data_IF_042914520041
#
_entry.id   IF_042914520041
#
_cell.length_a   1.000
_cell.length_b   1.000
_cell.length_c   1.000
_cell.angle_alpha   90.00
_cell.angle_beta   90.00
_cell.angle_gamma   90.00
#
_symmetry.space_group_name_H-M   'P 1'
#
loop_
_entity.id
_entity.type
_entity.pdbx_description
1 polymer ?
#
# COMPACT_ATOMS: atom_id res chain seq x y z
N UNK A 1 -1.02 12.19 -4.03
CA UNK A 1 -2.00 12.71 -3.55
C UNK A 1 -1.87 14.40 -3.63
N UNK A 2 -2.83 15.42 -3.87
CA UNK A 2 -2.59 16.34 -4.20
C UNK A 2 -3.71 17.72 -3.28
N UNK A 3 -3.26 18.72 -2.98
CA UNK A 3 -3.59 20.38 -2.73
C UNK A 3 -2.66 20.98 -3.01
N UNK A 4 -1.67 20.69 -2.46
CA UNK A 4 -0.73 22.03 -2.11
C UNK A 4 0.16 21.32 -3.18
N UNK A 5 0.54 20.53 -3.57
CA UNK A 5 1.86 20.16 -4.34
C UNK A 5 1.16 18.05 -5.20
N UNK A 6 1.44 18.11 -6.39
CA UNK A 6 1.00 16.99 -7.27
C UNK A 6 1.70 15.83 -7.29
N UNK A 7 2.25 15.03 -6.10
CA UNK A 7 2.80 13.56 -6.16
C UNK A 7 2.09 12.34 -7.04
N UNK A 8 3.16 11.60 -7.49
CA UNK A 8 2.38 10.28 -7.89
C UNK A 8 2.08 9.71 -6.60
N UNK A 9 0.91 8.96 -6.99
CA UNK A 9 1.64 7.99 -5.55
C UNK A 9 1.66 6.74 -6.29
N UNK A 10 2.92 5.74 -5.64
CA UNK A 10 2.94 4.29 -6.49
C UNK A 10 2.13 3.32 -6.01
N UNK A 11 1.72 3.01 -7.18
CA UNK A 11 1.06 1.25 -7.37
C UNK A 11 -0.60 1.93 -6.92
N UNK A 12 -0.72 3.23 -7.38
CA UNK A 12 -2.49 3.68 -7.29
C UNK A 12 -3.24 3.31 -8.13
N UNK A 13 -2.78 2.58 -9.27
CA UNK A 13 -3.22 1.24 -10.91
C UNK A 13 -3.68 0.50 -9.95
N UNK A 14 -2.91 -0.19 -9.12
CA UNK A 14 -3.59 -1.42 -8.36
C UNK A 14 -5.32 -1.70 -7.82
N UNK A 15 -5.08 -0.06 -7.00
CA UNK A 15 -6.51 0.12 -6.48
C UNK A 15 -7.67 0.14 -8.11
N UNK A 16 -7.21 0.63 -8.85
CA UNK A 16 -7.96 1.03 -9.91
C UNK A 16 -8.86 -0.38 -10.57
N UNK A 17 -7.29 -0.92 -10.64
CA UNK A 17 -7.43 -2.81 -11.54
C UNK A 17 -8.44 -3.23 -10.66
N UNK A 18 -8.02 -3.46 -8.87
CA UNK A 18 -9.28 -4.15 -8.15
C UNK A 18 -10.38 -3.86 -8.45
N UNK A 19 -10.95 -2.60 -8.49
CA UNK A 19 -12.09 -2.11 -8.67
C UNK A 19 -12.54 -3.11 -10.10
N UNK A 20 -11.58 -2.54 -11.17
CA UNK A 20 -12.15 -3.15 -12.55
C UNK A 20 -12.60 -4.95 -12.67
N UNK A 21 -11.70 -5.62 -11.79
CA UNK A 21 -11.97 -6.72 -11.20
C UNK A 21 -12.81 -7.04 -10.65
N UNK A 22 -13.18 -6.20 -9.55
CA UNK A 22 -14.18 -6.34 -8.32
C UNK A 22 -15.50 -6.29 -9.44
N UNK A 23 -15.33 -5.93 -10.12
CA UNK A 23 -17.14 -5.11 -10.66
C UNK A 23 -17.23 -6.52 -12.11
N UNK A 24 -16.25 -7.02 -12.73
CA UNK A 24 -16.08 -8.15 -13.59
C UNK A 24 -16.75 -9.32 -12.67
N UNK A 25 -16.33 -9.47 -12.05
CA UNK A 25 -16.20 -10.68 -11.22
C UNK A 25 -18.04 -10.47 -10.50
N UNK A 26 -18.54 -9.35 -10.40
CA UNK A 26 -19.74 -9.78 -9.56
C UNK A 26 -19.57 -9.74 -8.12
N UNK A 27 -18.65 -9.40 -7.48
CA UNK A 27 -18.18 -9.30 -5.71
C UNK A 27 -19.92 -8.56 -5.34
N UNK A 28 -20.07 -9.70 -4.46
CA UNK A 28 -21.25 -9.04 -3.79
C UNK A 28 -21.39 -7.99 -2.78
N UNK A 29 -21.84 -7.06 -2.97
CA UNK A 29 -21.69 -5.49 -2.24
C UNK A 29 -21.29 -5.23 -0.78
N UNK A 30 -22.12 -6.43 -0.16
CA UNK A 30 -21.33 -6.56 1.34
C UNK A 30 -19.61 -6.76 1.31
N UNK A 31 -19.77 -7.92 0.58
CA UNK A 31 -17.89 -8.40 0.28
C UNK A 31 -17.20 -7.01 0.39
N UNK A 32 -17.74 -6.29 -1.06
CA UNK A 32 -16.94 -5.20 -1.64
C UNK A 32 -16.76 -4.26 -0.46
N UNK A 33 -17.69 -4.00 0.31
CA UNK A 33 -17.48 -3.15 1.41
C UNK A 33 -16.75 -3.43 2.36
N UNK A 34 -16.67 -4.71 2.91
CA UNK A 34 -15.77 -5.30 3.53
C UNK A 34 -14.75 -5.10 3.53
N UNK A 35 -14.22 -5.52 1.85
CA UNK A 35 -12.82 -5.36 1.25
C UNK A 35 -12.33 -4.09 1.96
N UNK A 36 -13.60 -3.02 1.33
CA UNK A 36 -12.47 -1.43 1.58
C UNK A 36 -12.45 -1.10 2.73
N UNK A 37 -13.51 -1.55 4.00
CA UNK A 37 -13.56 -0.81 5.23
C UNK A 37 -12.12 -1.89 5.93
N UNK A 38 -12.05 -2.72 5.98
CA UNK A 38 -11.27 -3.80 6.88
C UNK A 38 -11.33 -5.08 6.04
N UNK A 39 -10.62 -4.89 4.56
CA UNK A 39 -10.17 -5.84 4.21
C UNK A 39 -8.75 -6.61 4.49
N UNK A 40 -8.12 -5.70 5.39
CA UNK A 40 -6.87 -6.63 5.67
C UNK A 40 -7.05 -7.46 7.01
N UNK A 41 -8.61 -7.41 7.69
CA UNK A 41 -8.95 -8.24 8.64
C UNK A 41 -9.90 -9.22 8.01
N UNK A 42 -9.95 -9.54 6.87
CA UNK A 42 -10.71 -10.64 6.52
C UNK A 42 -10.07 -11.82 6.43
N UNK A 43 -11.19 -12.91 6.89
CA UNK A 43 -10.31 -14.18 7.37
C UNK A 43 -10.06 -15.20 6.42
N UNK A 44 -11.18 -14.99 5.21
CA UNK A 44 -11.00 -16.01 3.85
C UNK A 44 -10.59 -14.90 2.76
N UNK A 45 -9.32 -13.57 2.43
CA UNK A 45 -9.53 -13.05 1.85
C UNK A 45 -9.46 -13.52 0.41
N UNK A 46 -10.10 -12.49 -0.77
CA UNK A 46 -9.73 -12.82 -2.33
C UNK A 46 -8.94 -12.83 -2.70
N UNK A 47 -8.37 -13.77 -4.22
CA UNK A 47 -7.26 -13.18 -4.07
C UNK A 47 -7.28 -13.21 -5.86
N UNK A 48 -6.66 -12.59 -6.70
CA UNK A 48 -6.26 -12.33 -8.31
C UNK A 48 -6.03 -14.39 -8.81
N UNK A 49 -6.11 -14.29 -9.75
CA UNK A 49 -5.08 -15.50 -10.68
C UNK A 49 -3.52 -14.99 -10.42
N UNK A 50 -3.34 -14.61 -10.77
CA UNK A 50 -1.39 -13.87 -10.05
C UNK A 50 -1.30 -14.28 -8.36
N UNK A 51 -2.12 -14.68 -7.59
CA UNK A 51 -2.37 -14.67 -6.46
C UNK A 51 -2.38 -13.90 -5.17
N UNK A 52 -2.66 -12.64 -6.04
CA UNK A 52 -2.44 -11.08 -5.35
C UNK A 52 -3.49 -10.99 -4.23
N UNK A 53 -3.51 -10.45 -3.03
CA UNK A 53 -4.68 -10.63 -2.23
C UNK A 53 -5.49 -9.37 -2.39
N UNK A 54 -6.82 -9.38 -2.87
CA UNK A 54 -7.95 -8.17 -3.94
C UNK A 54 -8.10 -7.81 -2.69
N UNK A 55 -8.66 -8.35 -1.30
CA UNK A 55 -8.95 -7.49 -0.36
C UNK A 55 -8.32 -6.71 0.83
N UNK A 56 -6.85 -6.84 0.61
CA UNK A 56 -6.07 -5.97 1.03
C UNK A 56 -6.02 -4.60 0.09
N UNK A 57 -5.75 -4.86 -1.47
CA UNK A 57 -5.88 -3.97 -2.34
C UNK A 57 -7.13 -2.88 -2.14
N UNK A 58 -8.37 -3.41 -1.78
CA UNK A 58 -9.16 -2.38 -1.54
C UNK A 58 -8.89 -1.53 -0.53
N UNK A 59 -8.52 -1.76 1.03
CA UNK A 59 -8.02 -0.86 1.35
C UNK A 59 -7.33 0.33 0.88
N UNK A 60 -6.58 0.14 0.01
CA UNK A 60 -6.07 1.38 -0.60
C UNK A 60 -7.84 2.54 -0.85
N UNK A 61 -8.33 2.59 -0.90
CA UNK A 61 -9.44 3.50 -0.79
C UNK A 61 -9.03 4.60 0.47
N UNK A 62 -8.90 4.13 1.48
CA UNK A 62 -8.27 5.38 2.34
C UNK A 62 -7.47 5.70 2.31
N UNK A 63 -6.74 5.30 1.40
CA UNK A 63 -5.01 5.84 0.80
C UNK A 63 -5.37 7.41 -0.47
N UNK A 64 -6.25 7.49 -0.69
CA UNK A 64 -6.45 8.58 -2.02
C UNK A 64 -7.96 9.39 -1.79
N UNK A 65 -6.78 10.41 -0.70
CA UNK A 65 -7.32 11.28 -0.34
C UNK A 65 -6.31 12.70 -0.36
N UNK A 66 -6.98 13.59 0.06
CA UNK A 66 -6.10 15.20 0.02
C UNK A 66 -5.27 14.60 1.17
N UNK A 67 -4.17 15.94 0.99
CA UNK A 67 -3.40 15.52 2.23
C UNK A 67 -2.47 17.05 1.99
N UNK A 68 -2.14 17.74 2.61
CA UNK A 68 -1.41 18.73 2.72
C UNK A 68 0.08 18.82 3.05
N UNK A 69 1.19 18.50 2.25
CA UNK A 69 2.17 18.18 2.54
C UNK A 69 3.20 18.63 3.71
N UNK A 70 2.95 20.22 4.46
CA UNK A 70 3.87 20.55 5.80
C UNK A 70 2.58 21.08 6.51
N UNK A 71 1.55 20.70 7.10
CA UNK A 71 0.49 21.22 7.97
C UNK A 71 1.43 22.02 9.11
N UNK A 72 1.05 23.21 9.23
CA UNK A 72 1.20 23.50 10.35
C UNK A 72 0.60 23.47 11.95
N UNK A 73 -0.65 23.29 11.58
CA UNK A 73 -1.79 22.89 12.70
C UNK A 73 -2.08 20.55 12.25
N UNK A 74 -0.50 20.48 12.88
CA UNK A 74 -0.60 18.79 12.39
C UNK A 74 -2.02 17.60 13.34
N UNK A 75 -2.51 18.60 14.39
CA UNK A 75 -3.72 17.86 14.82
C UNK A 75 -5.35 18.14 13.66
N UNK A 76 -4.90 19.57 13.60
CA UNK A 76 -6.19 20.18 12.54
C UNK A 76 -6.19 19.25 11.30
N UNK A 77 -4.99 19.18 10.73
CA UNK A 77 -4.55 18.49 8.92
C UNK A 77 -5.48 16.96 9.46
N UNK A 78 -4.96 15.94 11.11
CA UNK A 78 -5.49 15.23 10.99
C UNK A 78 -6.92 15.12 10.99
N UNK A 79 -7.33 15.90 11.77
CA UNK A 79 -9.02 15.64 12.04
C UNK A 79 -9.79 15.98 10.13
N UNK A 80 -9.04 16.68 9.81
CA UNK A 80 -9.68 17.38 8.46
C UNK A 80 -9.44 16.02 7.62
N UNK A 81 -8.50 15.15 7.09
CA UNK A 81 -8.39 14.15 6.68
C UNK A 81 -9.59 12.99 7.03
N UNK A 82 -9.50 12.71 8.40
CA UNK A 82 -10.86 11.74 8.96
C UNK A 82 -11.92 12.39 8.52
N UNK A 83 -12.20 13.64 8.61
CA UNK A 83 -13.72 14.22 8.27
C UNK A 83 -14.28 13.73 6.40
N UNK A 84 -12.88 14.26 5.45
CA UNK A 84 -12.57 13.86 4.75
C UNK A 84 -13.21 12.62 4.15
N UNK A 85 -12.33 11.45 5.11
CA UNK A 85 -12.62 10.13 4.62
C UNK A 85 -13.66 9.62 5.33
N UNK A 86 -14.29 10.16 5.86
CA UNK A 86 -16.13 10.00 7.10
C UNK A 86 -16.83 10.32 5.63
N UNK A 87 -16.57 11.06 4.90
CA UNK A 87 -17.29 12.03 4.02
C UNK A 87 -17.55 11.34 2.70
N UNK A 88 -16.49 11.23 2.28
CA UNK A 88 -16.73 10.15 0.88
C UNK A 88 -17.11 8.76 0.97
N UNK A 89 -16.66 7.93 2.63
CA UNK A 89 -16.71 6.40 2.45
C UNK A 89 -18.69 6.73 2.65
N UNK A 90 -18.80 7.51 3.73
CA UNK A 90 -20.77 7.46 3.33
C UNK A 90 -21.53 7.52 2.41
N UNK A 91 -20.64 8.76 1.49
CA UNK A 91 -21.67 9.14 0.21
C UNK A 91 -21.37 7.90 -0.91
N UNK A 92 -20.29 7.07 -1.23
CA UNK A 92 -19.40 5.98 -1.93
C UNK A 92 -20.61 4.54 -1.60
N UNK A 93 -20.72 4.64 -0.26
CA UNK A 93 -21.20 3.16 0.07
C UNK A 93 -22.35 3.22 0.33
N UNK A 94 -22.85 4.13 1.26
CA UNK A 94 -24.03 4.52 1.84
C UNK A 94 -24.90 5.05 1.53
N UNK A 95 -24.41 6.09 0.32
CA UNK A 95 -25.30 7.33 -0.53
C UNK A 95 -26.11 8.52 0.71
N UNK A 96 -25.35 8.81 1.82
CA UNK A 96 -25.58 9.49 2.59
C UNK A 96 -24.69 10.38 2.90
N UNK A 97 -24.87 11.69 3.69
CA UNK A 97 -24.00 12.67 4.10
C UNK A 97 -23.71 12.65 5.40
N UNK A 98 -23.12 11.51 6.36
CA UNK A 98 -22.58 11.28 7.61
C UNK A 98 -21.95 13.03 8.02
N UNK A 99 -21.16 13.32 6.98
CA UNK A 99 -20.40 14.59 7.43
C UNK A 99 -21.40 15.59 8.11
N UNK A 100 -22.49 15.81 7.78
CA UNK A 100 -23.65 16.88 8.68
C UNK A 100 -23.59 16.48 9.86
N UNK A 101 -23.43 14.91 10.58
CA UNK A 101 -23.30 14.66 12.00
C UNK A 101 -22.61 15.40 12.59
N UNK A 102 -21.30 15.32 12.04
CA UNK A 102 -20.34 16.41 12.64
C UNK A 102 -20.69 17.43 13.80
N UNK A 103 -21.50 18.35 13.86
CA UNK A 103 -22.31 19.58 14.55
C UNK A 103 -23.32 19.18 15.11
N UNK A 104 -24.29 18.41 14.38
CA UNK A 104 -25.72 18.40 14.70
C UNK A 104 -25.99 16.94 14.34
N UNK A 105 -27.05 16.36 15.28
CA UNK A 105 -27.89 15.25 14.62
C UNK A 105 -28.57 15.44 13.03
N UNK A 106 -27.90 14.32 12.51
CA UNK A 106 -28.87 14.10 10.72
C UNK A 106 -30.05 14.74 10.75
N UNK A 107 -30.24 16.22 9.75
CA UNK A 107 -31.51 16.23 9.76
C UNK A 107 -32.61 15.34 9.15
N UNK A 108 -32.33 14.32 8.44
CA UNK A 108 -33.25 13.49 7.66
C UNK A 108 -33.06 12.04 7.52
N UNK A 109 -32.35 11.91 8.28
CA UNK A 109 -31.23 10.73 8.36
C UNK A 109 -31.32 9.94 9.91
N UNK A 110 -31.31 9.17 10.49
CA UNK A 110 -31.59 8.33 11.73
C UNK A 110 -30.17 8.29 12.76
N UNK A 111 -29.23 9.70 12.07
CA UNK A 111 -27.62 9.48 12.27
C UNK A 111 -27.51 10.68 13.60
N UNK A 112 -26.99 9.84 14.13
CA UNK A 112 -26.55 10.90 15.55
C UNK A 112 -25.00 11.79 15.13
N UNK A 113 -24.88 12.88 16.32
CA UNK A 113 -23.75 13.32 15.94
C UNK A 113 -22.70 12.28 16.86
N UNK A 114 -22.99 11.23 17.75
CA UNK A 114 -22.34 10.30 18.33
C UNK A 114 -21.64 9.13 17.41
N UNK A 115 -22.63 8.89 16.17
CA UNK A 115 -22.52 7.76 15.32
C UNK A 115 -21.05 7.99 14.26
N UNK A 116 -21.12 9.93 14.34
CA UNK A 116 -20.30 10.82 13.38
C UNK A 116 -18.77 10.68 14.24
N UNK A 117 -18.99 10.93 15.43
CA UNK A 117 -17.52 10.68 16.47
C UNK A 117 -17.34 8.82 16.49
N UNK A 118 -18.01 8.06 16.83
CA UNK A 118 -17.31 7.06 16.60
C UNK A 118 -17.00 6.35 15.56
N UNK A 119 -17.19 7.30 14.45
CA UNK A 119 -16.79 6.61 12.97
C UNK A 119 -15.41 7.52 13.16
N UNK A 120 -15.04 8.72 13.78
CA UNK A 120 -14.33 9.10 14.03
C UNK A 120 -13.26 8.79 14.40
N UNK A 121 -13.09 8.22 16.09
CA UNK A 121 -12.82 7.69 16.86
C UNK A 121 -12.45 6.20 15.81
N UNK A 122 -12.75 5.10 15.11
CA UNK A 122 -12.27 4.13 14.08
C UNK A 122 -11.22 4.44 13.78
N UNK A 123 -11.24 5.85 12.78
CA UNK A 123 -10.31 6.16 11.54
C UNK A 123 -9.03 6.90 12.77
N UNK A 124 -9.78 7.35 13.71
CA UNK A 124 -8.49 7.96 14.18
C UNK A 124 -7.59 6.62 14.96
N UNK A 125 -8.08 5.98 15.41
CA UNK A 125 -6.91 4.56 16.06
C UNK A 125 -6.87 3.49 14.63
N UNK A 126 -6.78 3.99 13.40
CA UNK A 126 -6.12 3.09 11.81
C UNK A 126 -5.25 4.07 11.51
N UNK A 127 -3.82 3.27 11.40
CA UNK A 127 -2.86 4.27 10.32
C UNK A 127 -2.23 3.27 9.30
N UNK A 128 -1.85 4.02 8.45
CA UNK A 128 -1.72 3.69 7.22
C UNK A 128 0.25 2.49 7.85
N UNK A 129 0.37 1.50 6.85
CA UNK A 129 0.72 0.54 7.04
C UNK A 129 1.30 -0.21 5.59
N UNK A 130 2.82 -0.63 5.46
CA UNK A 130 2.89 -0.85 4.05
C UNK A 130 2.67 -2.49 4.68
N UNK A 131 2.31 -3.28 3.68
CA UNK A 131 1.99 -4.98 3.48
C UNK A 131 2.37 -5.21 2.19
N UNK A 132 2.54 -6.66 2.30
CA UNK A 132 2.71 -8.01 1.36
C UNK A 132 1.04 -8.11 0.68
N UNK A 133 1.26 -8.26 -0.78
CA UNK A 133 0.13 -8.33 -1.32
C UNK A 133 -0.19 -9.57 -1.50
N UNK A 134 1.16 -11.03 -1.86
CA UNK A 134 0.87 -12.18 -1.96
C UNK A 134 1.05 -12.55 -0.67
N UNK A 135 0.44 -14.14 -1.00
CA UNK A 135 0.51 -14.76 0.13
C UNK A 135 1.77 -15.07 0.85
N UNK A 136 1.83 -15.87 1.83
CA UNK A 136 3.40 -16.14 2.81
C UNK A 136 4.23 -17.14 1.75
N UNK A 137 3.64 -18.27 1.19
CA UNK A 137 3.85 -19.14 0.93
C UNK A 137 4.72 -18.26 -0.36
N UNK A 138 4.10 -17.55 -1.55
CA UNK A 138 4.43 -16.78 -2.30
C UNK A 138 5.63 -15.87 -2.31
N UNK A 139 5.86 -15.43 -1.12
CA UNK A 139 6.87 -14.43 -0.60
C UNK A 139 8.29 -14.87 -0.75
N UNK A 140 8.00 -16.40 0.47
CA UNK A 140 9.48 -17.15 0.84
C UNK A 140 9.95 -17.92 -0.85
N UNK A 141 8.80 -18.20 -1.59
CA UNK A 141 9.45 -18.01 -3.17
C UNK A 141 9.63 -17.74 -3.69
N UNK A 142 8.91 -16.45 -3.68
CA UNK A 142 9.81 -14.81 -4.13
C UNK A 142 11.13 -14.44 -3.58
N UNK A 143 11.46 -14.77 -2.47
CA UNK A 143 12.78 -14.54 -1.53
C UNK A 143 13.94 -15.39 -2.08
N UNK A 144 13.41 -16.52 -2.43
CA UNK A 144 14.44 -17.90 -3.08
C UNK A 144 14.72 -17.77 -4.19
N UNK A 145 14.00 -16.95 -4.73
CA UNK A 145 13.80 -16.80 -6.41
C UNK A 145 15.50 -15.38 -6.43
N UNK A 146 15.03 -14.38 -5.91
CA UNK A 146 15.84 -13.30 -5.82
C UNK A 146 17.27 -13.43 -5.20
N UNK A 147 17.53 -14.82 -4.41
CA UNK A 147 18.40 -14.75 -3.89
C UNK A 147 19.41 -15.88 -4.69
N UNK A 148 18.32 -16.68 -5.80
CA UNK A 148 18.98 -17.38 -6.48
C UNK A 148 19.19 -16.87 -8.05
N UNK A 149 18.55 -15.70 -8.52
CA UNK A 149 18.87 -14.74 -9.52
C UNK A 149 20.27 -13.70 -8.96
N UNK A 150 20.43 -13.29 -7.92
CA UNK A 150 21.58 -12.68 -7.17
C UNK A 150 22.84 -13.50 -7.13
N UNK A 151 23.00 -14.85 -6.69
CA UNK A 151 23.68 -15.72 -6.78
C UNK A 151 24.54 -15.93 -8.17
N UNK A 152 23.40 -15.72 -9.23
CA UNK A 152 23.82 -16.22 -10.51
C UNK A 152 24.15 -15.06 -11.45
N UNK A 153 24.01 -13.68 -10.73
CA UNK A 153 24.49 -12.77 -11.01
C UNK A 153 25.73 -12.54 -10.97
N UNK A 154 26.34 -12.85 -9.99
CA UNK A 154 27.55 -12.75 -8.71
C UNK A 154 28.37 -13.79 -9.62
N UNK A 155 27.94 -15.05 -9.90
CA UNK A 155 28.70 -16.04 -10.87
C UNK A 155 28.54 -14.96 -12.10
N UNK A 156 28.10 -14.79 -12.38
CA UNK A 156 28.12 -14.42 -14.02
C UNK A 156 29.46 -13.41 -14.19
N UNK A 157 29.35 -12.20 -13.53
CA UNK A 157 30.10 -11.52 -13.24
C UNK A 157 31.26 -11.84 -12.90
N UNK A 158 31.77 -12.66 -11.96
CA UNK A 158 33.25 -13.07 -11.43
C UNK A 158 33.35 -14.13 -13.44
N UNK A 159 32.88 -15.10 -13.42
CA UNK A 159 33.19 -15.49 -14.64
C UNK A 159 33.20 -14.38 -16.16
N UNK A 160 32.61 -13.71 -16.24
CA UNK A 160 32.83 -12.39 -17.43
C UNK A 160 34.22 -11.96 -16.75
N UNK A 161 34.84 -11.55 -15.48
CA UNK A 161 35.19 -10.52 -15.12
C UNK A 161 36.86 -11.40 -14.65
N UNK A 162 36.72 -12.80 -15.02
CA UNK A 162 38.03 -13.61 -15.16
C UNK A 162 38.61 -13.90 -16.92
N UNK A 163 37.81 -14.39 -17.24
CA UNK A 163 37.82 -14.88 -18.84
C UNK A 163 37.51 -13.48 -19.64
N UNK A 164 37.29 -12.12 -19.91
CA UNK A 164 37.20 -11.33 -20.75
C UNK A 164 38.05 -9.76 -20.12
N UNK A 165 38.61 -10.31 -19.12
CA UNK A 165 39.10 -8.60 -18.25
C UNK A 165 40.76 -9.25 -17.52
N UNK A 166 40.75 -10.74 -18.13
CA UNK A 166 42.41 -11.34 -17.32
C UNK A 166 42.56 -11.31 -16.23
N UNK A 167 41.75 -10.55 -15.02
CA UNK A 167 41.67 -10.52 -13.65
C UNK A 167 42.02 -8.99 -13.33
N UNK A 168 42.18 -8.09 -14.22
CA UNK A 168 42.44 -6.40 -13.63
C UNK A 168 41.53 -5.78 -13.07
N UNK A 169 42.07 -5.52 -11.65
CA UNK A 169 41.54 -5.23 -10.85
C UNK A 169 40.58 -3.63 -10.61
N UNK A 170 40.94 -3.01 -11.80
CA UNK A 170 40.52 -1.75 -11.98
C UNK A 170 39.05 -2.07 -12.68
N UNK A 171 39.16 -3.00 -13.45
CA UNK A 171 37.83 -3.40 -14.07
C UNK A 171 36.56 -4.50 -13.04
N UNK A 172 37.56 -5.05 -12.41
CA UNK A 172 36.96 -5.73 -10.80
C UNK A 172 35.73 -4.49 -10.27
N UNK A 173 36.91 -3.45 -10.30
CA UNK A 173 36.19 -2.01 -9.43
C UNK A 173 35.10 -1.42 -9.77
N UNK A 174 35.01 -1.45 -11.14
CA UNK A 174 34.07 -1.22 -12.39
C UNK A 174 33.15 -1.49 -12.49
N UNK A 175 32.90 -2.92 -12.84
CA UNK A 175 31.97 -3.71 -12.67
C UNK A 175 31.77 -4.01 -11.29
N UNK A 176 31.98 -4.06 -10.19
CA UNK A 176 31.37 -3.58 -9.21
C UNK A 176 30.71 -2.85 -8.82
N UNK A 177 31.27 -1.08 -9.31
CA UNK A 177 29.86 -0.05 -9.35
C UNK A 177 29.24 0.20 -10.08
N UNK A 178 28.93 -0.55 -11.05
CA UNK A 178 28.03 -0.95 -11.94
C UNK A 178 26.99 -1.86 -11.45
N UNK A 179 27.12 -2.56 -10.59
CA UNK A 179 26.98 -3.59 -9.95
C UNK A 179 25.71 -2.77 -8.39
N UNK A 180 26.56 -2.25 -8.18
CA UNK A 180 26.22 -1.40 -7.15
C UNK A 180 25.21 -0.41 -7.85
N UNK A 181 25.14 0.24 -8.98
CA UNK A 181 24.31 1.54 -9.63
C UNK A 181 22.98 0.84 -9.78
N UNK A 182 23.07 -1.00 -10.44
CA UNK A 182 21.73 -0.85 -11.06
C UNK A 182 21.16 -2.48 -9.68
N UNK A 183 22.07 -2.99 -8.82
CA UNK A 183 21.41 -3.49 -7.69
C UNK A 183 21.04 -3.18 -6.25
N UNK A 184 22.09 -2.21 -6.26
CA UNK A 184 21.83 -1.62 -4.52
C UNK A 184 23.07 -2.31 -3.97
N UNK A 185 23.94 -1.83 -2.77
CA UNK A 185 24.46 -2.12 -2.04
C UNK A 185 23.98 -2.47 -0.98
N UNK A 186 23.97 -4.02 -0.33
CA UNK A 186 23.60 -4.38 0.55
C UNK A 186 24.38 -3.87 1.77
N UNK A 187 23.55 -2.30 2.77
CA UNK A 187 24.72 -2.07 4.18
C UNK A 187 24.81 -2.92 5.15
N UNK A 188 25.57 -2.85 5.53
CA UNK A 188 26.08 -4.09 6.37
C UNK A 188 25.16 -3.83 7.94
N UNK A 189 24.81 -4.96 7.79
CA UNK A 189 23.43 -4.55 8.90
C UNK A 189 22.14 -4.64 8.72
N UNK A 190 21.48 -4.18 7.43
CA UNK A 190 20.73 -3.86 6.68
C UNK A 190 20.03 -5.57 6.46
N UNK A 191 19.24 -6.23 7.69
CA UNK A 191 18.04 -7.20 7.35
C UNK A 191 17.35 -7.37 6.32
N UNK A 192 17.45 -8.38 5.23
CA UNK A 192 16.60 -8.46 4.47
C UNK A 192 15.64 -7.96 3.95
N UNK A 193 14.70 -7.24 5.41
CA UNK A 193 13.81 -6.46 5.24
C UNK A 193 13.18 -5.16 4.38
N UNK A 194 14.30 -4.64 3.88
CA UNK A 194 13.97 -3.39 3.27
C UNK A 194 14.46 -3.35 1.99
N UNK A 195 13.94 -4.28 1.30
CA UNK A 195 14.03 -4.54 -0.29
C UNK A 195 12.70 -3.63 -0.41
N UNK A 196 13.22 -2.34 -0.49
CA UNK A 196 11.16 -1.61 -1.17
C UNK A 196 11.06 -2.50 -2.32
N UNK A 197 10.46 -3.29 -2.08
CA UNK A 197 9.80 -3.82 -3.46
C UNK A 197 8.81 -3.10 -3.74
N UNK A 198 9.24 -2.69 -5.52
CA UNK A 198 8.28 -2.21 -6.02
C UNK A 198 6.93 -2.32 -6.01
N UNK A 199 6.41 -3.45 -5.35
CA UNK A 199 4.86 -4.14 -5.34
C UNK A 199 4.63 -3.93 -3.50
N UNK A 200 5.30 -2.98 -2.67
CA UNK A 200 4.77 -2.37 -1.69
C UNK A 200 3.65 -1.87 -1.96
N UNK A 201 2.30 -2.10 -1.50
CA UNK A 201 1.02 -1.21 -1.34
C UNK A 201 0.64 -0.66 0.21
N UNK A 202 0.64 0.43 -0.29
CA UNK A 202 0.44 0.94 1.31
C UNK A 202 -1.05 0.48 1.54
N UNK A 203 -1.51 0.09 2.98
CA UNK A 203 -2.54 -1.15 3.56
C UNK A 203 -2.42 -0.05 4.59
N UNK A 204 -4.45 0.12 4.94
CA UNK A 204 -4.57 0.80 6.00
C UNK A 204 -4.83 0.12 6.91
N UNK A 205 -4.42 0.04 8.03
CA UNK A 205 -4.15 -1.19 9.69
C UNK A 205 -5.03 -0.47 10.93
N UNK A 206 -5.52 -1.56 11.18
CA UNK A 206 -5.83 -0.81 12.87
C UNK A 206 -4.60 -1.01 13.59
N UNK A 207 -4.39 -0.28 14.73
CA UNK A 207 -3.49 -0.59 15.86
C UNK A 207 -4.28 -1.80 16.82
N UNK A 208 -2.94 -3.04 16.79
CA UNK A 208 -3.08 -4.49 17.69
C UNK A 208 -3.34 -3.47 19.29
#
# INVERSE_FOLDING_TARGET
>A
YGHEFDYSIPNAYKYRDYLIRAFNEDVPYDQFIREHIAGDLVTNPRHSESGTNESILATGFWWLGEAVHSPVDVRQDQADRIDNQIDVMSKAFLGITLGCARCHDHKFDAITTRDYYSMFGFLASSRRSEGFLYRQSDRDVIKQLKTIQRNLSDKLASKISVELLGGDEQIKHALSAVHQVFYGTPKDGEELNNTKATDNTLIFRRPT
#
